data_IF_522328525725
#
_entry.id   IF_522328525725
#
_cell.length_a   1.000
_cell.length_b   1.000
_cell.length_c   1.000
_cell.angle_alpha   90.00
_cell.angle_beta   90.00
_cell.angle_gamma   90.00
#
_symmetry.space_group_name_H-M   'P 1'
#
loop_
_entity.id
_entity.type
_entity.pdbx_description
1 polymer ?
#
# COMPACT_ATOMS: atom_id res chain seq x y z
N UNK A 1 -46.07 55.33 -20.66
CA UNK A 1 -45.78 55.03 -19.09
C UNK A 1 -44.81 53.83 -18.82
N UNK A 2 -43.31 54.64 -18.19
CA UNK A 2 -43.21 54.01 -17.80
C UNK A 2 -42.53 52.99 -17.17
N UNK A 3 -41.06 52.57 -16.66
CA UNK A 3 -40.33 52.91 -15.71
C UNK A 3 -39.17 52.17 -16.61
N UNK A 4 -38.16 53.41 -16.07
CA UNK A 4 -36.56 53.22 -15.76
C UNK A 4 -35.90 53.32 -14.67
N UNK A 5 -35.35 52.30 -14.53
CA UNK A 5 -34.04 52.30 -13.16
C UNK A 5 -32.99 51.41 -13.78
N UNK A 6 -31.81 51.46 -14.28
CA UNK A 6 -30.64 52.43 -13.60
C UNK A 6 -29.92 50.60 -13.08
N UNK A 7 -28.59 50.36 -13.54
CA UNK A 7 -27.95 49.15 -12.91
C UNK A 7 -26.75 49.33 -11.92
N UNK A 8 -27.20 48.07 -11.31
CA UNK A 8 -26.23 48.34 -9.63
C UNK A 8 -24.94 47.39 -10.05
N UNK A 9 -23.67 48.00 -10.46
CA UNK A 9 -22.46 47.48 -10.22
C UNK A 9 -21.80 47.64 -8.87
N UNK A 10 -21.74 46.24 -8.71
CA UNK A 10 -21.21 46.07 -7.59
C UNK A 10 -19.85 44.95 -7.71
N UNK A 11 -19.02 45.79 -7.46
CA UNK A 11 -17.65 44.92 -8.17
C UNK A 11 -16.90 44.27 -6.19
N UNK A 12 -17.37 42.90 -6.11
CA UNK A 12 -16.54 42.88 -4.78
C UNK A 12 -15.55 41.04 -5.36
N UNK A 13 -14.62 41.82 -5.91
CA UNK A 13 -13.25 40.73 -6.10
C UNK A 13 -13.14 39.89 -4.95
N UNK A 14 -13.14 38.82 -4.56
CA UNK A 14 -12.29 38.38 -3.67
C UNK A 14 -11.96 36.60 -4.32
N UNK A 15 -10.95 36.50 -5.13
CA UNK A 15 -10.07 35.10 -4.89
C UNK A 15 -10.10 33.78 -3.78
N UNK A 16 -11.08 33.23 -4.54
CA UNK A 16 -10.98 31.82 -3.98
C UNK A 16 -10.82 30.66 -4.88
N UNK A 17 -9.25 30.11 -5.01
CA UNK A 17 -9.23 28.87 -5.89
C UNK A 17 -9.52 28.22 -5.22
N UNK A 18 -10.00 26.62 -5.78
CA UNK A 18 -9.76 25.59 -5.12
C UNK A 18 -11.16 24.57 -5.03
N UNK A 19 -11.13 23.76 -6.48
CA UNK A 19 -11.48 22.47 -6.05
C UNK A 19 -12.97 21.82 -5.68
N UNK A 20 -14.03 21.62 -6.65
CA UNK A 20 -14.76 20.54 -6.30
C UNK A 20 -14.03 19.38 -5.50
N UNK A 21 -13.96 18.79 -4.80
CA UNK A 21 -13.70 17.92 -4.24
C UNK A 21 -15.01 16.74 -4.33
N UNK A 22 -14.91 16.13 -5.35
CA UNK A 22 -15.64 14.81 -5.40
C UNK A 22 -15.35 14.15 -4.48
N UNK A 23 -15.95 13.89 -3.59
CA UNK A 23 -16.22 12.98 -2.18
C UNK A 23 -16.20 11.62 -3.38
N UNK A 24 -14.92 11.04 -3.08
CA UNK A 24 -14.62 9.83 -3.35
C UNK A 24 -15.25 9.21 -1.92
N UNK A 25 -16.35 8.31 -2.36
CA UNK A 25 -16.79 7.66 -0.77
C UNK A 25 -15.61 6.45 -0.87
N UNK A 26 -14.66 6.63 -0.35
CA UNK A 26 -13.53 6.33 0.42
C UNK A 26 -14.79 5.34 1.38
N UNK A 27 -14.49 4.87 1.54
CA UNK A 27 -15.31 3.82 2.95
C UNK A 27 -14.33 4.27 4.13
N UNK A 28 -14.03 4.89 5.06
CA UNK A 28 -13.53 4.83 6.04
C UNK A 28 -14.36 4.03 6.96
N UNK A 29 -14.21 2.19 6.94
CA UNK A 29 -13.95 1.41 7.71
C UNK A 29 -12.93 2.01 8.48
N UNK A 30 -13.20 2.19 9.76
CA UNK A 30 -12.00 2.71 10.64
C UNK A 30 -10.69 1.28 10.70
N UNK A 31 -9.98 1.70 10.74
CA UNK A 31 -8.55 0.89 10.97
C UNK A 31 -8.86 0.84 12.41
N UNK A 32 -10.00 0.27 12.91
CA UNK A 32 -10.00 -0.42 14.46
C UNK A 32 -9.86 -1.66 14.64
N UNK A 33 -9.04 -2.23 14.77
CA UNK A 33 -8.63 -3.34 15.35
C UNK A 33 -7.74 -4.09 14.20
N UNK A 34 -6.31 -3.68 13.44
CA UNK A 34 -5.22 -4.81 12.86
C UNK A 34 -4.27 -5.14 13.98
N UNK A 35 -5.54 -6.23 15.26
CA UNK A 35 -5.19 -6.84 15.69
C UNK A 35 -3.53 -7.83 15.18
N UNK A 36 -2.75 -7.34 15.30
CA UNK A 36 -1.30 -8.00 14.77
C UNK A 36 -1.62 -9.13 15.49
N UNK A 37 -1.43 -10.36 14.65
CA UNK A 37 -1.69 -11.47 15.11
C UNK A 37 -0.71 -12.17 16.00
N UNK A 38 -0.86 -12.57 17.20
CA UNK A 38 0.05 -12.69 18.06
C UNK A 38 1.23 -13.60 17.78
N UNK A 39 0.69 -14.82 16.56
CA UNK A 39 1.58 -15.65 16.18
C UNK A 39 2.48 -14.97 15.75
N UNK A 40 2.65 -13.47 15.40
CA UNK A 40 3.65 -12.72 14.34
C UNK A 40 5.01 -12.74 15.62
N UNK A 41 4.85 -12.33 16.44
CA UNK A 41 5.55 -11.64 17.49
C UNK A 41 6.65 -12.88 17.81
N UNK A 42 5.88 -13.71 18.16
CA UNK A 42 7.33 -15.12 18.34
C UNK A 42 7.37 -16.06 16.75
N UNK A 43 6.98 -15.58 15.91
CA UNK A 43 7.10 -16.77 14.48
C UNK A 43 8.48 -16.80 14.17
N UNK A 44 8.95 -17.71 14.20
CA UNK A 44 10.38 -17.68 13.66
C UNK A 44 10.51 -17.20 11.76
N UNK A 45 11.74 -16.91 11.28
CA UNK A 45 11.94 -16.48 10.52
C UNK A 45 11.48 -17.43 8.84
N UNK A 46 11.84 -18.55 9.14
CA UNK A 46 10.66 -19.58 7.98
C UNK A 46 9.16 -19.41 8.61
N UNK A 47 8.13 -19.07 9.41
CA UNK A 47 7.07 -18.51 9.43
C UNK A 47 6.64 -17.04 8.83
N UNK A 48 7.63 -15.90 8.67
CA UNK A 48 7.94 -14.99 7.79
C UNK A 48 7.86 -15.34 6.68
N UNK A 49 8.80 -16.25 6.60
CA UNK A 49 9.16 -16.02 5.22
C UNK A 49 8.05 -17.06 3.79
N UNK A 50 7.37 -17.74 4.55
CA UNK A 50 6.37 -18.61 4.16
C UNK A 50 4.71 -17.10 3.79
N UNK A 51 4.76 -16.29 5.22
CA UNK A 51 3.28 -15.31 4.87
C UNK A 51 4.00 -14.63 3.83
N UNK A 52 5.07 -14.15 3.66
CA UNK A 52 5.59 -12.94 2.63
C UNK A 52 5.42 -13.65 0.92
N UNK A 53 6.09 -15.34 1.00
CA UNK A 53 5.92 -15.86 -0.18
C UNK A 53 4.64 -15.76 -0.36
N UNK A 54 3.60 -15.95 0.68
CA UNK A 54 2.06 -16.58 0.04
C UNK A 54 1.44 -15.00 -0.69
N UNK A 55 1.68 -13.91 0.48
CA UNK A 55 1.73 -12.84 0.31
C UNK A 55 1.86 -12.12 -1.47
N UNK A 56 3.37 -12.42 -1.44
CA UNK A 56 3.86 -12.56 -2.73
C UNK A 56 2.77 -13.30 -4.34
N UNK A 57 2.84 -14.36 -3.81
CA UNK A 57 1.95 -15.22 -4.92
C UNK A 57 0.30 -14.50 -5.40
N UNK A 58 0.03 -14.32 -4.20
CA UNK A 58 -1.58 -13.81 -4.27
C UNK A 58 -1.80 -12.42 -4.66
N UNK A 59 -0.94 -11.49 -4.95
CA UNK A 59 -0.43 -9.70 -4.85
C UNK A 59 -0.48 -10.54 -6.70
N UNK A 60 0.46 -11.55 -6.87
CA UNK A 60 1.47 -11.28 -8.58
C UNK A 60 0.15 -12.22 -9.22
N UNK A 61 -0.23 -13.25 -8.83
CA UNK A 61 -1.36 -13.86 -9.37
C UNK A 61 -2.50 -12.79 -9.87
N UNK A 62 -2.73 -11.65 -9.09
CA UNK A 62 -3.78 -10.45 -9.26
C UNK A 62 -3.33 -9.83 -10.62
N UNK A 63 -1.99 -8.95 -10.28
CA UNK A 63 -0.96 -8.04 -11.18
C UNK A 63 -0.77 -8.54 -12.97
N UNK A 64 -0.91 -9.79 -12.86
CA UNK A 64 -0.26 -10.83 -14.01
C UNK A 64 -1.06 -11.33 -14.81
N UNK A 65 -2.03 -12.24 -14.04
CA UNK A 65 -3.07 -13.03 -14.31
C UNK A 65 -2.54 -14.33 -14.18
N UNK A 66 -1.66 -14.95 -13.93
CA UNK A 66 -0.84 -16.20 -13.82
C UNK A 66 -1.18 -16.99 -12.73
N UNK A 67 -1.05 -18.16 -12.88
CA UNK A 67 -1.36 -19.45 -11.87
C UNK A 67 -0.10 -19.02 -10.81
N UNK A 68 -0.84 -19.52 -9.10
CA UNK A 68 0.04 -18.99 -8.48
C UNK A 68 0.91 -20.53 -8.37
N UNK A 69 0.79 -21.31 -8.85
CA UNK A 69 1.74 -22.23 -8.57
C UNK A 69 3.33 -21.82 -9.92
N UNK A 70 2.71 -20.88 -10.83
CA UNK A 70 3.54 -20.19 -11.98
C UNK A 70 4.53 -19.29 -10.70
N UNK A 71 3.95 -19.04 -9.35
CA UNK A 71 4.88 -17.78 -8.90
C UNK A 71 5.09 -18.19 -7.49
N UNK A 72 5.13 -19.31 -7.48
CA UNK A 72 6.07 -20.45 -6.20
C UNK A 72 6.96 -20.05 -6.52
N UNK A 73 7.86 -20.15 -7.33
CA UNK A 73 9.66 -19.82 -6.76
C UNK A 73 9.92 -18.13 -6.85
N UNK A 74 9.67 -17.88 -7.74
CA UNK A 74 9.56 -15.89 -8.07
C UNK A 74 9.89 -15.61 -7.00
N UNK A 75 8.17 -15.49 -5.94
CA UNK A 75 7.84 -14.96 -4.61
C UNK A 75 8.69 -16.13 -3.79
N UNK A 76 9.13 -17.28 -4.01
CA UNK A 76 10.32 -17.49 -2.98
C UNK A 76 11.61 -17.32 -2.92
N UNK A 77 11.94 -16.59 -4.32
CA UNK A 77 13.33 -15.78 -4.60
C UNK A 77 12.81 -14.20 -3.41
N UNK A 78 11.70 -13.98 -3.59
CA UNK A 78 11.28 -12.51 -3.42
C UNK A 78 11.26 -12.44 -1.36
N UNK A 79 10.80 -13.00 -1.21
CA UNK A 79 10.51 -13.52 0.66
C UNK A 79 11.68 -14.02 1.14
N UNK A 80 12.40 -14.75 0.93
CA UNK A 80 14.27 -15.41 0.94
C UNK A 80 15.23 -13.83 1.26
N UNK A 81 14.89 -13.26 0.00
CA UNK A 81 15.87 -12.15 -0.59
C UNK A 81 15.42 -10.62 0.74
N UNK A 82 13.81 -10.76 0.95
CA UNK A 82 13.51 -9.22 1.80
C UNK A 82 13.66 -9.50 3.16
N UNK A 83 13.52 -11.47 3.48
CA UNK A 83 14.02 -11.20 4.94
C UNK A 83 15.35 -11.44 5.14
N UNK A 84 15.91 -11.26 4.45
CA UNK A 84 17.77 -11.58 4.77
C UNK A 84 17.90 -10.10 4.74
N UNK A 85 17.82 -9.02 4.13
CA UNK A 85 17.98 -8.23 3.53
C UNK A 85 17.68 -7.32 4.93
N UNK A 86 16.41 -7.27 5.62
CA UNK A 86 16.01 -6.78 6.96
C UNK A 86 16.60 -7.04 8.26
N UNK A 87 16.44 -5.51 9.02
CA UNK A 87 17.58 -5.76 10.34
C UNK A 87 16.62 -5.99 11.28
N UNK A 88 16.98 -6.66 12.67
CA UNK A 88 15.93 -6.90 13.60
C UNK A 88 14.94 -5.70 13.53
N UNK A 89 15.28 -4.30 13.65
CA UNK A 89 14.24 -3.35 13.93
C UNK A 89 13.33 -3.30 13.20
N UNK A 90 13.14 -3.77 11.14
CA UNK A 90 12.92 -3.85 10.58
C UNK A 90 11.30 -4.91 10.30
N UNK A 91 12.03 -6.32 10.95
CA UNK A 91 11.56 -7.44 11.33
C UNK A 91 10.78 -7.29 12.65
N UNK A 92 11.30 -6.72 13.56
CA UNK A 92 9.96 -6.07 14.58
C UNK A 92 9.06 -5.54 14.75
N UNK A 93 9.40 -4.82 13.54
CA UNK A 93 8.53 -3.02 12.85
C UNK A 93 7.14 -4.42 11.96
N UNK A 94 7.75 -5.19 11.09
CA UNK A 94 6.59 -6.06 10.47
C UNK A 94 5.86 -6.87 11.32
N UNK A 95 6.43 -7.36 12.20
CA UNK A 95 6.12 -8.61 13.30
C UNK A 95 4.53 -7.52 13.91
N UNK A 96 4.89 -6.62 14.40
CA UNK A 96 4.45 -5.38 15.32
C UNK A 96 2.55 -4.80 14.31
N UNK A 97 3.30 -4.96 12.78
CA UNK A 97 2.60 -3.80 11.95
C UNK A 97 2.28 -4.56 10.75
N UNK A 98 2.40 -5.83 10.95
CA UNK A 98 2.04 -6.63 9.82
C UNK A 98 1.83 -6.13 8.30
N UNK A 99 2.70 -5.50 8.48
CA UNK A 99 3.28 -4.46 7.37
C UNK A 99 5.15 -3.84 7.02
N UNK A 100 5.39 -3.61 6.42
CA UNK A 100 6.73 -3.27 5.41
C UNK A 100 6.39 -1.55 5.76
N UNK A 101 7.61 -1.19 7.02
CA UNK A 101 7.67 0.35 6.73
C UNK A 101 8.67 0.65 5.80
N UNK A 102 8.59 2.13 5.61
CA UNK A 102 9.60 2.54 4.80
C UNK A 102 10.81 2.04 4.21
N UNK A 103 11.95 1.84 5.15
CA UNK A 103 12.84 1.13 4.97
C UNK A 103 13.21 -0.12 4.05
N UNK A 104 12.09 -1.08 4.61
CA UNK A 104 12.13 -2.46 4.85
C UNK A 104 11.24 -2.42 3.13
N UNK A 105 10.58 -1.70 2.99
CA UNK A 105 9.81 -1.27 1.47
C UNK A 105 10.83 -1.01 0.74
N UNK A 106 11.70 -0.64 0.70
CA UNK A 106 12.90 0.11 -0.24
C UNK A 106 13.65 -1.14 0.02
N UNK A 107 13.90 -2.04 0.49
CA UNK A 107 14.49 -3.60 0.08
C UNK A 107 13.46 -4.21 -0.51
N UNK A 108 11.98 -4.54 0.22
CA UNK A 108 11.30 -5.38 -0.65
C UNK A 108 11.39 -4.97 -2.32
N UNK A 109 11.66 -3.71 -2.68
CA UNK A 109 11.26 -3.32 -4.05
C UNK A 109 12.34 -3.46 -4.69
N UNK A 110 13.60 -3.69 -4.50
CA UNK A 110 14.61 -3.60 -4.93
C UNK A 110 14.70 -5.71 -5.16
N UNK A 111 14.05 -6.15 -3.88
CA UNK A 111 14.27 -7.85 -4.15
C UNK A 111 12.90 -8.16 -5.10
N UNK A 112 12.11 -7.33 -5.39
CA UNK A 112 10.83 -8.19 -6.79
C UNK A 112 11.68 -7.72 -7.77
N UNK A 113 12.42 -6.81 -7.82
CA UNK A 113 12.93 -5.99 -9.25
C UNK A 113 14.15 -7.79 -9.43
N UNK A 114 15.21 -7.62 -8.68
CA UNK A 114 16.11 -9.11 -8.48
C UNK A 114 15.41 -10.27 -9.05
N UNK A 115 14.15 -10.37 -8.44
CA UNK A 115 13.22 -12.02 -8.45
C UNK A 115 12.83 -11.64 -10.24
N UNK A 116 12.96 -10.79 -10.97
CA UNK A 116 12.11 -10.74 -12.38
C UNK A 116 10.32 -10.61 -11.56
N UNK A 117 10.18 -9.74 -10.73
CA UNK A 117 8.39 -10.11 -10.06
C UNK A 117 8.12 -8.57 -10.91
N UNK A 118 7.12 -8.13 -11.63
CA UNK A 118 5.58 -7.19 -11.61
C UNK A 118 6.19 -6.24 -10.20
N UNK A 119 5.96 -5.11 -10.15
CA UNK A 119 6.15 -4.27 -9.08
C UNK A 119 4.51 -3.37 -8.97
N UNK A 120 4.21 -3.41 -7.86
CA UNK A 120 2.49 -3.00 -7.77
C UNK A 120 2.89 -1.79 -7.58
N UNK A 121 1.84 -0.85 -8.88
CA UNK A 121 1.36 0.58 -9.22
C UNK A 121 1.08 0.79 -7.66
#
# INVERSE_FOLDING_TARGET
MTMRRLPLLIATGLFALGATAAYAGGSSAPFQQYEPDPALKTATKSNLEGRVRHACTVVQARLTSATEASLERPCGCYARQTLRSLDASEIEAYRTTGYFNDSARAKALSALDSCKLQRPV
#
